data_IF_429346994246
#
_entry.id   IF_429346994246
#
_cell.length_a   1.000
_cell.length_b   1.000
_cell.length_c   1.000
_cell.angle_alpha   90.00
_cell.angle_beta   90.00
_cell.angle_gamma   90.00
#
_symmetry.space_group_name_H-M   'P 1'
#
loop_
_entity.id
_entity.type
_entity.pdbx_description
1 polymer ?
#
# COMPACT_ATOMS: atom_id res chain seq x y z
N UNK A 1 6.82 55.85 27.53
CA UNK A 1 8.10 55.44 27.80
C UNK A 1 9.03 54.23 26.96
N UNK A 2 9.57 54.43 26.05
CA UNK A 2 10.18 53.68 25.16
C UNK A 2 11.43 52.68 25.95
N UNK A 3 11.67 51.17 25.56
CA UNK A 3 12.68 50.74 25.30
C UNK A 3 12.66 49.80 24.83
N UNK A 4 13.09 49.75 23.80
CA UNK A 4 13.27 48.92 22.38
C UNK A 4 14.56 48.26 22.33
N UNK A 5 14.03 47.13 22.82
CA UNK A 5 15.22 45.98 22.47
C UNK A 5 15.63 45.10 21.36
N UNK A 6 16.71 45.92 20.85
CA UNK A 6 17.63 45.10 19.75
C UNK A 6 17.48 43.50 20.07
N UNK A 7 17.60 42.81 19.05
CA UNK A 7 18.41 42.95 17.57
C UNK A 7 19.59 41.78 17.76
N UNK A 8 18.90 40.95 17.46
CA UNK A 8 20.13 39.47 16.72
C UNK A 8 19.75 38.51 15.96
N UNK A 9 20.10 38.73 14.90
CA UNK A 9 19.84 37.59 13.75
C UNK A 9 20.82 36.98 13.68
N UNK A 10 20.94 35.90 14.11
CA UNK A 10 21.51 34.59 14.06
C UNK A 10 22.21 34.35 12.95
N UNK A 11 23.55 34.81 11.90
CA UNK A 11 23.66 34.15 10.83
C UNK A 11 24.32 32.73 10.71
N UNK A 12 23.49 31.98 10.39
CA UNK A 12 24.24 30.27 9.96
C UNK A 12 25.28 30.21 8.80
N UNK A 13 26.58 29.52 9.90
CA UNK A 13 27.33 29.78 8.57
C UNK A 13 27.10 28.14 8.00
N UNK A 14 26.95 28.05 6.63
CA UNK A 14 26.37 27.12 5.78
C UNK A 14 28.32 26.56 5.50
N UNK A 15 29.06 25.82 5.80
CA UNK A 15 30.36 25.34 5.16
C UNK A 15 30.07 24.81 3.36
N UNK A 16 31.18 25.49 3.03
CA UNK A 16 31.14 25.51 1.73
C UNK A 16 31.15 23.86 1.35
N UNK A 17 30.60 22.76 -0.09
CA UNK A 17 30.45 21.87 -0.25
C UNK A 17 32.42 21.66 -1.32
N UNK A 18 32.88 21.11 -0.55
CA UNK A 18 33.94 20.50 -1.96
C UNK A 18 33.81 20.34 -2.79
N UNK A 19 34.15 20.83 -4.06
CA UNK A 19 34.33 20.01 -5.50
C UNK A 19 34.68 19.02 -5.40
N UNK A 20 34.30 17.98 -5.77
CA UNK A 20 34.89 16.74 -6.23
C UNK A 20 35.32 16.90 -8.00
N UNK A 21 36.53 16.49 -7.95
CA UNK A 21 36.76 16.69 -9.16
C UNK A 21 37.02 15.83 -10.39
N UNK A 22 36.59 15.51 -11.30
CA UNK A 22 35.89 13.85 -12.03
C UNK A 22 37.81 14.05 -12.68
N UNK A 23 38.09 12.42 -12.71
CA UNK A 23 39.61 12.25 -13.21
C UNK A 23 39.26 11.26 -14.25
N UNK A 24 39.83 11.42 -15.62
CA UNK A 24 39.64 10.81 -16.63
C UNK A 24 39.56 9.23 -17.11
N UNK A 25 38.53 9.19 -17.69
CA UNK A 25 38.97 7.53 -18.60
C UNK A 25 40.16 7.91 -19.91
N UNK A 26 40.86 6.75 -20.36
CA UNK A 26 40.63 5.58 -21.68
C UNK A 26 41.13 4.45 -20.52
N UNK A 27 40.70 3.22 -21.59
CA UNK A 27 40.63 2.91 -22.37
C UNK A 27 40.35 1.37 -22.72
N UNK A 28 39.96 1.17 -23.98
CA UNK A 28 39.28 -0.37 -24.23
C UNK A 28 40.00 -1.39 -24.56
N UNK A 29 39.60 -2.61 -23.68
CA UNK A 29 39.77 -3.76 -24.45
C UNK A 29 39.15 -4.53 -23.84
N UNK A 30 37.49 -5.41 -24.45
CA UNK A 30 36.83 -6.21 -23.74
C UNK A 30 37.55 -7.75 -23.50
N UNK A 31 37.30 -8.80 -22.33
CA UNK A 31 37.17 -9.83 -22.69
C UNK A 31 36.58 -10.13 -21.29
N UNK A 32 35.70 -11.37 -21.99
CA UNK A 32 34.50 -12.37 -21.36
C UNK A 32 34.63 -12.59 -20.03
N UNK A 33 33.10 -12.63 -19.63
CA UNK A 33 32.88 -13.15 -18.18
C UNK A 33 32.14 -12.83 -17.32
N UNK A 34 31.03 -12.85 -17.38
CA UNK A 34 30.23 -12.63 -15.99
C UNK A 34 28.58 -12.69 -16.53
N UNK A 35 28.04 -13.99 -15.64
CA UNK A 35 26.98 -14.57 -16.17
C UNK A 35 25.69 -13.30 -15.77
N UNK A 36 24.66 -13.42 -16.57
CA UNK A 36 23.46 -12.66 -15.99
C UNK A 36 22.97 -12.83 -14.96
N UNK A 37 23.42 -12.02 -13.99
CA UNK A 37 22.90 -11.84 -12.56
C UNK A 37 21.26 -12.14 -12.62
N UNK A 38 20.51 -12.16 -11.65
CA UNK A 38 19.29 -11.65 -12.11
C UNK A 38 19.04 -10.47 -11.76
N UNK A 39 17.95 -9.96 -12.46
CA UNK A 39 17.68 -8.49 -12.48
C UNK A 39 17.41 -7.82 -10.81
N UNK A 40 18.04 -6.49 -10.50
CA UNK A 40 17.50 -5.89 -9.40
C UNK A 40 15.99 -5.64 -9.46
N UNK A 41 15.07 -6.75 -9.02
CA UNK A 41 13.52 -6.32 -8.16
C UNK A 41 13.36 -7.18 -6.97
N UNK A 42 13.76 -6.62 -6.35
CA UNK A 42 13.75 -7.55 -4.64
C UNK A 42 14.01 -6.83 -3.24
N UNK A 43 15.14 -5.77 -3.77
CA UNK A 43 15.66 -5.03 -2.29
C UNK A 43 14.76 -4.15 -1.19
N UNK A 44 13.87 -3.66 -2.67
CA UNK A 44 12.82 -2.27 -1.56
C UNK A 44 11.64 -3.29 -0.87
N UNK A 45 10.73 -4.30 -1.71
CA UNK A 45 10.15 -4.99 -1.15
C UNK A 45 10.31 -5.97 -0.21
N UNK A 46 11.81 -6.76 0.01
CA UNK A 46 11.92 -7.51 1.02
C UNK A 46 12.40 -5.98 2.48
N UNK A 47 12.68 -4.40 2.07
CA UNK A 47 13.16 -4.12 3.10
C UNK A 47 11.89 -3.73 3.81
N UNK A 48 10.59 -3.53 2.77
CA UNK A 48 9.14 -2.73 3.44
C UNK A 48 8.40 -4.12 4.48
N UNK A 49 8.95 -5.56 3.95
CA UNK A 49 7.77 -6.34 4.42
C UNK A 49 8.79 -6.96 6.08
N UNK A 50 10.07 -6.40 5.60
CA UNK A 50 11.04 -6.75 7.17
C UNK A 50 10.07 -5.56 8.00
N UNK A 51 10.06 -4.06 7.46
CA UNK A 51 9.85 -3.04 8.37
C UNK A 51 7.97 -3.16 8.76
N UNK A 52 7.60 -4.40 8.08
CA UNK A 52 5.62 -4.46 8.33
C UNK A 52 5.81 -5.70 9.12
N UNK A 53 6.98 -6.39 9.55
CA UNK A 53 6.55 -7.62 9.89
C UNK A 53 6.20 -7.61 11.98
N UNK A 54 6.09 -6.51 11.72
CA UNK A 54 5.65 -6.09 13.53
C UNK A 54 4.24 -5.77 13.74
N UNK A 55 3.39 -5.57 12.67
CA UNK A 55 2.44 -5.46 12.68
C UNK A 55 1.65 -7.43 12.62
N UNK A 56 2.53 -7.62 12.38
CA UNK A 56 1.96 -9.75 12.75
C UNK A 56 2.43 -10.04 13.90
N UNK A 57 3.31 -9.95 14.53
CA UNK A 57 3.95 -10.39 15.44
C UNK A 57 3.14 -10.58 16.64
N UNK A 58 1.92 -9.81 17.10
CA UNK A 58 0.97 -10.00 18.41
C UNK A 58 0.06 -10.43 17.32
N UNK A 59 -0.74 -10.82 16.52
CA UNK A 59 -2.06 -10.78 15.78
C UNK A 59 -1.72 -11.39 14.02
N UNK A 60 -1.53 -12.01 14.10
CA UNK A 60 -1.23 -12.85 12.70
C UNK A 60 -2.38 -12.86 11.49
N UNK A 61 -3.48 -12.30 12.07
CA UNK A 61 -4.88 -12.42 10.92
C UNK A 61 -4.31 -10.58 9.94
N UNK A 62 -4.92 -11.36 8.58
CA UNK A 62 -5.08 -10.56 7.43
C UNK A 62 -5.00 -8.72 7.73
N UNK A 63 -5.31 -8.01 7.29
CA UNK A 63 -5.50 -6.58 7.37
C UNK A 63 -6.24 -6.22 6.27
N UNK A 64 -7.10 -5.90 6.00
CA UNK A 64 -7.99 -5.20 5.00
C UNK A 64 -7.83 -3.57 4.83
N UNK A 65 -6.79 -3.08 3.77
CA UNK A 65 -6.70 -1.67 3.39
C UNK A 65 -7.80 -1.12 2.62
N UNK A 66 -8.48 0.36 3.60
CA UNK A 66 -9.78 0.40 2.83
C UNK A 66 -9.86 2.46 2.89
N UNK A 67 -10.34 2.68 1.95
CA UNK A 67 -10.24 4.40 1.52
C UNK A 67 -11.76 4.77 2.92
N UNK A 68 -11.38 5.05 4.00
CA UNK A 68 -12.26 6.05 4.61
C UNK A 68 -12.93 6.89 4.16
N UNK A 69 -12.72 7.73 3.24
CA UNK A 69 -13.86 8.54 2.63
C UNK A 69 -14.47 7.84 1.37
N UNK A 70 -14.85 7.22 1.24
CA UNK A 70 -15.43 6.28 0.09
C UNK A 70 -16.50 5.61 0.69
N UNK A 71 -17.96 5.93 0.39
CA UNK A 71 -19.27 5.08 0.66
C UNK A 71 -19.14 3.57 0.47
N UNK A 72 -18.33 3.26 -1.07
CA UNK A 72 -18.09 2.29 -1.68
C UNK A 72 -17.41 1.10 -0.01
N UNK A 73 -16.44 1.96 -0.55
CA UNK A 73 -15.09 1.10 0.66
C UNK A 73 -15.90 0.72 1.83
N UNK A 74 -16.69 1.96 2.68
CA UNK A 74 -17.07 1.93 3.24
C UNK A 74 -17.85 0.92 3.66
N UNK A 75 -18.84 0.91 2.79
CA UNK A 75 -19.98 -0.50 2.73
C UNK A 75 -18.99 -1.92 2.46
N UNK A 76 -17.87 -2.12 2.11
CA UNK A 76 -17.43 -3.41 1.24
C UNK A 76 -16.64 -3.56 2.77
N UNK A 77 -16.58 -2.24 4.22
CA UNK A 77 -15.67 -3.06 5.45
C UNK A 77 -16.84 -3.38 5.61
N UNK A 78 -18.29 -2.69 6.12
CA UNK A 78 -19.42 -3.20 6.75
C UNK A 78 -19.68 -4.58 6.71
N UNK A 79 -19.69 -5.00 5.43
CA UNK A 79 -20.49 -6.33 4.70
C UNK A 79 -19.01 -7.09 5.01
N UNK A 80 -17.78 -6.99 4.98
CA UNK A 80 -17.08 -8.00 5.72
C UNK A 80 -17.08 -8.38 7.01
N UNK A 81 -17.70 -7.23 7.47
CA UNK A 81 -17.41 -6.88 9.45
C UNK A 81 -18.80 -8.10 9.97
N UNK A 82 -19.92 -8.13 9.11
CA UNK A 82 -21.09 -8.58 9.18
C UNK A 82 -21.11 -10.14 9.11
N UNK A 83 -20.07 -10.78 7.72
CA UNK A 83 -20.21 -12.34 7.44
C UNK A 83 -18.89 -12.53 7.68
N UNK A 84 -18.04 -11.63 8.49
CA UNK A 84 -17.08 -12.01 9.49
C UNK A 84 -17.14 -12.84 10.71
N UNK A 85 -17.73 -13.83 11.15
CA UNK A 85 -18.26 -13.84 12.58
C UNK A 85 -17.13 -14.12 13.58
N UNK A 86 -16.52 -15.34 12.89
CA UNK A 86 -14.71 -14.92 13.79
C UNK A 86 -13.64 -14.23 14.00
N UNK A 87 -14.35 -12.98 13.28
CA UNK A 87 -13.25 -11.65 12.95
C UNK A 87 -11.56 -12.01 12.44
N UNK A 88 -11.86 -12.74 11.34
CA UNK A 88 -10.57 -13.42 10.67
C UNK A 88 -9.83 -12.12 10.21
N UNK A 89 -10.61 -11.08 9.88
CA UNK A 89 -9.94 -9.63 9.44
C UNK A 89 -9.80 -8.60 10.15
N UNK A 90 -8.72 -8.01 10.18
CA UNK A 90 -8.14 -6.69 10.70
C UNK A 90 -8.78 -5.59 9.77
N UNK A 91 -9.31 -4.49 9.98
CA UNK A 91 -9.46 -3.00 9.12
C UNK A 91 -8.62 -2.09 9.35
N UNK A 92 -7.67 -1.25 8.72
CA UNK A 92 -6.97 -0.46 8.75
C UNK A 92 -7.48 0.65 7.33
N UNK A 93 -7.92 2.22 7.94
CA UNK A 93 -7.95 3.12 6.69
C UNK A 93 -6.50 3.38 6.00
N UNK A 94 -6.51 3.54 4.89
CA UNK A 94 -5.55 3.95 4.22
C UNK A 94 -4.96 5.64 4.43
N UNK A 95 -5.17 6.20 4.93
CA UNK A 95 -5.39 7.48 5.16
C UNK A 95 -4.62 7.86 6.90
N UNK A 96 -4.47 6.66 7.71
CA UNK A 96 -3.60 6.69 8.79
C UNK A 96 -2.02 6.12 8.45
N UNK A 97 -1.28 6.57 9.58
CA UNK A 97 0.26 6.59 9.00
C UNK A 97 0.43 4.68 9.11
N UNK A 98 -0.49 4.06 9.76
CA UNK A 98 -0.10 2.38 9.85
C UNK A 98 -0.41 1.47 8.24
N UNK A 99 -1.58 2.47 7.60
CA UNK A 99 -2.40 2.08 6.55
C UNK A 99 -1.21 2.61 5.32
N UNK A 100 -0.66 3.73 5.40
CA UNK A 100 0.42 4.30 4.50
C UNK A 100 1.64 3.60 4.16
N UNK A 101 2.08 2.84 5.21
CA UNK A 101 2.59 1.65 5.61
C UNK A 101 2.67 0.67 4.87
N UNK A 102 1.75 0.36 5.42
CA UNK A 102 1.24 -1.48 4.70
C UNK A 102 0.79 -0.77 3.17
N UNK A 103 0.33 -0.05 2.92
CA UNK A 103 0.31 0.43 1.41
C UNK A 103 1.97 0.17 0.49
N UNK A 104 2.65 0.91 0.97
CA UNK A 104 4.01 1.13 0.74
C UNK A 104 4.35 -0.04 0.21
N UNK A 105 4.03 -1.48 1.47
CA UNK A 105 4.67 -2.65 1.40
C UNK A 105 4.33 -3.01 0.18
N UNK A 106 2.65 -3.25 -0.47
CA UNK A 106 2.03 -3.75 -1.23
C UNK A 106 2.46 -3.33 -2.79
N UNK A 107 3.46 -2.56 -2.81
CA UNK A 107 4.46 -2.36 -3.92
C UNK A 107 3.09 -0.91 -4.74
N UNK A 108 2.17 -0.50 -3.45
CA UNK A 108 1.41 1.11 -4.44
C UNK A 108 2.10 1.95 -3.83
N UNK A 109 2.13 3.15 -4.61
CA UNK A 109 2.35 4.65 -3.67
C UNK A 109 0.72 5.09 -2.52
N UNK A 110 1.52 5.75 -1.64
CA UNK A 110 1.35 5.98 -0.49
C UNK A 110 -0.54 6.97 -0.58
N UNK A 111 -0.26 7.70 -1.88
CA UNK A 111 -1.82 7.82 -2.41
C UNK A 111 -3.03 7.56 -3.58
N UNK A 112 -1.99 6.41 -3.22
CA UNK A 112 -2.90 5.35 -4.11
C UNK A 112 -4.14 4.70 -3.38
N UNK A 113 -5.37 5.70 -3.30
CA UNK A 113 -6.60 5.41 -2.55
C UNK A 113 -7.48 4.42 -3.40
N UNK A 114 -6.90 4.23 -4.29
CA UNK A 114 -8.07 3.43 -5.50
C UNK A 114 -8.47 2.03 -5.57
N UNK A 115 -7.71 1.45 -4.78
CA UNK A 115 -7.77 0.35 -4.64
C UNK A 115 -7.99 -0.59 -3.14
N UNK A 116 -8.76 -1.34 -3.01
CA UNK A 116 -8.79 -2.32 -1.90
C UNK A 116 -7.74 -3.04 -2.01
N UNK A 117 -7.17 -3.44 -0.44
CA UNK A 117 -5.34 -3.97 -0.27
C UNK A 117 -6.12 -5.08 0.72
N UNK A 118 -5.79 -6.45 0.33
CA UNK A 118 -5.14 -6.76 1.65
C UNK A 118 -3.90 -7.28 2.01
N UNK A 119 -3.53 -7.34 2.88
CA UNK A 119 -1.85 -7.80 3.74
C UNK A 119 -2.14 -8.57 4.34
N UNK A 120 -1.30 -9.85 4.18
CA UNK A 120 -0.79 -10.88 5.29
C UNK A 120 0.51 -10.78 5.84
N UNK A 121 0.70 -11.67 6.04
CA UNK A 121 2.57 -11.89 7.11
C UNK A 121 3.12 -11.50 5.98
N UNK A 122 3.13 -12.92 4.71
CA UNK A 122 4.26 -12.75 4.15
C UNK A 122 3.85 -12.11 2.31
N UNK A 123 2.80 -11.78 2.21
CA UNK A 123 2.36 -11.31 1.12
C UNK A 123 0.97 -10.21 0.89
N UNK A 124 0.81 -9.81 0.05
CA UNK A 124 0.09 -8.53 -0.38
C UNK A 124 -0.88 -8.88 -1.45
N UNK A 125 -2.12 -8.48 -1.77
CA UNK A 125 -2.97 -8.59 -2.69
C UNK A 125 -3.99 -7.44 -2.82
N UNK A 126 -3.64 -7.40 -4.27
CA UNK A 126 -4.41 -5.78 -4.93
C UNK A 126 -5.83 -5.79 -5.56
N UNK A 127 -6.55 -4.57 -5.81
CA UNK A 127 -7.50 -5.07 -6.85
C UNK A 127 -8.74 -5.77 -6.16
N UNK A 128 -8.81 -6.83 -7.40
CA UNK A 128 -9.77 -8.10 -7.72
C UNK A 128 -9.25 -9.55 -6.67
N UNK A 129 -7.94 -9.35 -6.83
CA UNK A 129 -7.21 -10.35 -5.68
C UNK A 129 -7.42 -10.04 -4.49
N UNK A 130 -7.14 -9.14 -4.32
CA UNK A 130 -7.47 -8.44 -2.52
C UNK A 130 -9.07 -8.70 -2.54
N UNK A 131 -10.36 -8.83 -2.99
CA UNK A 131 -11.33 -8.73 -3.22
C UNK A 131 -11.80 -10.34 -3.14
N UNK A 132 -11.24 -11.44 -4.03
CA UNK A 132 -11.65 -12.72 -3.62
C UNK A 132 -10.51 -13.20 -2.44
N UNK A 133 -9.49 -13.03 -1.96
CA UNK A 133 -8.58 -13.49 -0.83
C UNK A 133 -9.79 -13.16 0.30
N UNK A 134 -10.34 -11.79 0.67
CA UNK A 134 -11.41 -11.65 1.65
C UNK A 134 -12.47 -12.49 1.58
N UNK A 135 -13.14 -13.31 0.56
CA UNK A 135 -13.91 -13.90 0.56
C UNK A 135 -13.88 -15.07 1.05
N UNK A 136 -12.63 -15.53 0.58
CA UNK A 136 -11.72 -16.87 1.32
C UNK A 136 -12.27 -16.77 2.84
N UNK A 137 -11.69 -15.35 3.48
CA UNK A 137 -11.32 -15.58 4.96
C UNK A 137 -13.24 -14.98 5.44
N UNK A 138 -13.96 -15.17 5.11
CA UNK A 138 -15.64 -14.49 5.36
C UNK A 138 -16.38 -16.00 5.66
N UNK A 139 -17.36 -15.75 6.52
CA UNK A 139 -18.56 -16.96 6.20
C UNK A 139 -18.97 -17.88 4.93
N UNK A 140 -19.32 -18.94 5.28
CA UNK A 140 -20.46 -19.60 4.05
C UNK A 140 -21.34 -18.54 3.72
N UNK A 141 -21.75 -18.76 2.29
CA UNK A 141 -21.61 -19.12 1.02
C UNK A 141 -19.92 -18.64 0.58
N UNK A 142 -19.09 -17.36 0.47
CA UNK A 142 -18.61 -16.92 -0.27
C UNK A 142 -16.98 -17.03 -0.42
N UNK A 143 -16.56 -18.01 0.57
CA UNK A 143 -15.54 -18.49 -0.15
C UNK A 143 -15.52 -19.88 -0.97
N UNK A 144 -16.82 -20.59 -1.62
CA UNK A 144 -17.21 -21.45 -2.21
C UNK A 144 -17.61 -20.31 -3.77
N UNK A 145 -17.74 -19.06 -3.58
CA UNK A 145 -17.97 -18.18 -4.64
C UNK A 145 -16.68 -17.90 -5.10
N UNK A 146 -16.10 -17.11 -4.26
CA UNK A 146 -14.43 -17.20 -4.49
C UNK A 146 -13.87 -18.19 -5.64
N UNK A 147 -13.54 -19.09 -4.87
CA UNK A 147 -13.23 -20.10 -5.91
C UNK A 147 -13.90 -20.55 -7.04
N UNK A 148 -14.94 -20.39 -7.22
CA UNK A 148 -15.68 -20.21 -8.46
C UNK A 148 -15.36 -18.96 -9.55
N UNK A 149 -14.92 -17.87 -8.75
CA UNK A 149 -14.77 -16.30 -9.72
C UNK A 149 -12.79 -16.43 -9.79
N UNK A 150 -12.29 -17.71 -9.31
CA UNK A 150 -11.09 -17.48 -9.76
C UNK A 150 -10.87 -18.51 -10.87
N UNK A 151 -11.54 -18.72 -11.77
CA UNK A 151 -11.67 -19.69 -13.18
C UNK A 151 -12.22 -18.52 -13.91
N UNK A 152 -12.83 -16.96 -13.32
CA UNK A 152 -12.87 -15.92 -14.22
C UNK A 152 -11.54 -15.14 -14.68
N UNK A 153 -10.84 -15.24 -16.08
CA UNK A 153 -9.90 -14.50 -16.23
C UNK A 153 -9.11 -12.93 -15.79
N UNK A 154 -8.01 -12.97 -15.24
CA UNK A 154 -7.62 -12.15 -14.26
C UNK A 154 -7.93 -10.58 -15.17
N UNK A 155 -7.99 -10.75 -16.44
CA UNK A 155 -8.07 -9.39 -17.08
C UNK A 155 -9.93 -9.18 -16.79
N UNK A 156 -10.65 -9.92 -16.58
CA UNK A 156 -12.04 -10.04 -17.21
C UNK A 156 -12.40 -8.90 -15.78
N UNK A 157 -11.82 -9.66 -14.26
CA UNK A 157 -12.25 -9.53 -13.11
C UNK A 157 -11.45 -8.27 -12.59
N UNK A 158 -10.50 -7.73 -13.25
CA UNK A 158 -9.96 -6.51 -13.32
C UNK A 158 -10.26 -5.52 -14.22
N UNK A 159 -10.70 -5.68 -15.09
CA UNK A 159 -11.43 -4.95 -15.92
C UNK A 159 -12.77 -4.01 -15.05
N UNK A 160 -13.66 -5.26 -14.84
CA UNK A 160 -14.74 -5.28 -13.66
C UNK A 160 -14.51 -4.10 -12.47
N UNK A 161 -13.58 -4.61 -11.89
CA UNK A 161 -12.94 -3.82 -10.65
C UNK A 161 -12.51 -2.39 -10.86
N UNK A 162 -11.60 -2.05 -12.08
CA UNK A 162 -11.47 -1.29 -12.09
C UNK A 162 -12.87 0.16 -13.08
N UNK A 163 -13.60 -0.72 -13.74
CA UNK A 163 -14.77 0.21 -13.75
C UNK A 163 -15.41 0.57 -12.70
N UNK A 164 -15.88 -0.29 -11.51
CA UNK A 164 -16.46 0.13 -10.25
C UNK A 164 -15.23 1.17 -9.83
N UNK A 165 -14.03 1.26 -9.57
CA UNK A 165 -13.39 1.92 -8.70
C UNK A 165 -13.28 3.06 -9.32
N UNK A 166 -13.12 3.51 -10.95
CA UNK A 166 -13.03 4.49 -11.30
C UNK A 166 -14.30 5.49 -11.18
N UNK A 167 -15.72 4.79 -11.09
CA UNK A 167 -16.82 5.46 -10.94
C UNK A 167 -17.53 5.53 -9.74
N UNK A 168 -16.82 5.43 -8.48
CA UNK A 168 -17.03 4.76 -7.03
C UNK A 168 -17.61 5.97 -6.43
N UNK A 169 -16.44 7.21 -6.55
CA UNK A 169 -17.28 8.05 -6.21
C UNK A 169 -18.06 8.66 -6.92
N UNK A 170 -18.36 8.95 -8.22
CA UNK A 170 -20.02 9.13 -9.17
C UNK A 170 -21.13 8.40 -8.79
N UNK A 171 -20.67 7.42 -8.30
CA UNK A 171 -22.27 6.28 -7.89
C UNK A 171 -22.20 6.21 -7.00
N UNK A 172 -21.53 6.80 -5.62
CA UNK A 172 -21.62 6.31 -4.10
C UNK A 172 -21.26 7.30 -3.74
N UNK A 173 -20.66 8.56 -4.16
CA UNK A 173 -20.76 9.24 -3.15
C UNK A 173 -19.23 9.55 -2.47
N UNK A 174 -19.50 10.44 -1.53
CA UNK A 174 -17.81 10.30 -0.63
C UNK A 174 -18.66 10.53 0.91
N UNK A 175 -18.03 10.18 1.84
CA UNK A 175 -18.45 10.26 3.13
C UNK A 175 -17.61 11.67 3.52
N UNK A 176 -18.58 12.66 4.74
CA UNK A 176 -17.69 13.81 5.09
C UNK A 176 -17.21 13.63 6.63
N UNK A 177 -17.35 12.17 6.93
CA UNK A 177 -16.64 12.19 8.26
C UNK A 177 -16.47 10.58 8.24
N UNK A 178 -15.33 10.32 8.91
CA UNK A 178 -14.83 8.69 8.76
C UNK A 178 -15.76 7.39 9.82
N UNK A 179 -16.79 6.85 9.56
CA UNK A 179 -18.13 6.23 9.84
C UNK A 179 -17.48 4.78 10.88
N UNK A 180 -16.58 4.69 10.36
CA UNK A 180 -15.97 3.30 10.72
C UNK A 180 -14.47 2.89 12.01
#
# INVERSE_FOLDING_TARGET
MALLAQGGCARLHVPRRAHVRPQRVPSPFATLSAAPGPGRVGSQSMEWVEATSSFFQQDSRPIMLFDGVCNLCNGGVKFVRENDRNRSIRFEPLQSEAGKKLLRRSGRAPDDISSVVLVEKDRSYIKSEAVLKIMEYIDLPFPQLALFLQFVPLFIRDFLYDNVANNRYTFFGRSESCEI
#
